data_IF_094450879025
#
_entry.id   IF_094450879025
#
_cell.length_a   1.000
_cell.length_b   1.000
_cell.length_c   1.000
_cell.angle_alpha   90.00
_cell.angle_beta   90.00
_cell.angle_gamma   90.00
#
_symmetry.space_group_name_H-M   'P 1'
#
loop_
_entity.id
_entity.type
_entity.pdbx_description
1 polymer ?
#
# COMPACT_ATOMS: atom_id res chain seq x y z
N UNK A 1 24.84 26.11 17.65
CA UNK A 1 24.90 25.05 16.57
C UNK A 1 23.78 24.84 15.75
N UNK A 2 23.12 25.40 14.64
CA UNK A 2 21.65 25.09 14.07
C UNK A 2 21.95 24.57 12.89
N UNK A 3 21.52 22.93 12.89
CA UNK A 3 21.35 22.54 11.70
C UNK A 3 20.39 22.78 10.66
N UNK A 4 20.72 23.44 9.71
CA UNK A 4 19.80 23.38 8.32
C UNK A 4 19.14 22.26 8.15
N UNK A 5 17.88 22.51 7.37
CA UNK A 5 17.19 21.63 6.74
C UNK A 5 17.84 21.25 5.69
N UNK A 6 18.19 20.02 5.27
CA UNK A 6 18.29 19.67 3.74
C UNK A 6 17.28 19.53 3.25
N UNK A 7 17.59 20.84 2.01
CA UNK A 7 16.11 20.83 1.04
C UNK A 7 16.52 20.02 -0.05
N UNK A 8 16.23 18.57 -0.37
CA UNK A 8 16.41 17.84 -1.31
C UNK A 8 15.22 18.40 -2.73
N UNK A 9 16.47 19.17 -3.54
CA UNK A 9 15.44 19.68 -5.18
C UNK A 9 15.64 18.35 -5.47
N UNK A 10 14.49 18.16 -5.76
CA UNK A 10 14.17 16.83 -7.23
C UNK A 10 14.74 17.48 -8.38
N UNK A 11 15.71 16.81 -8.56
CA UNK A 11 15.82 17.36 -9.84
C UNK A 11 14.99 17.15 -11.42
N UNK A 12 15.21 18.15 -11.96
CA UNK A 12 13.63 18.22 -13.19
C UNK A 12 14.11 16.39 -13.61
N UNK A 13 13.50 15.84 -14.15
CA UNK A 13 13.36 14.31 -15.16
C UNK A 13 13.42 14.69 -16.52
N UNK A 14 14.69 14.66 -16.74
CA UNK A 14 15.27 15.20 -18.37
C UNK A 14 15.90 13.88 -18.81
N UNK A 15 15.62 12.45 -18.31
CA UNK A 15 16.25 10.98 -19.01
C UNK A 15 14.67 10.61 -19.45
N UNK A 16 15.25 10.63 -21.07
CA UNK A 16 14.14 9.63 -21.94
C UNK A 16 12.99 8.47 -20.88
N UNK A 17 12.12 8.99 -21.31
CA UNK A 17 10.98 8.09 -20.61
C UNK A 17 10.99 6.57 -21.00
N UNK A 18 12.60 5.99 -21.20
CA UNK A 18 12.38 4.67 -20.68
C UNK A 18 11.64 3.92 -19.73
N UNK A 19 10.87 2.56 -19.94
CA UNK A 19 10.11 2.44 -18.57
C UNK A 19 10.72 1.91 -17.58
N UNK A 20 11.00 2.70 -16.58
CA UNK A 20 11.26 2.52 -15.10
C UNK A 20 10.81 2.00 -14.47
N UNK A 21 10.45 0.56 -14.64
CA UNK A 21 9.92 -0.22 -13.52
C UNK A 21 9.80 0.08 -12.57
N UNK A 22 9.05 0.17 -11.75
CA UNK A 22 8.94 1.15 -10.04
C UNK A 22 10.25 -0.60 -9.43
N UNK A 23 10.41 -0.44 -8.36
CA UNK A 23 11.24 -1.08 -7.45
C UNK A 23 10.05 -1.97 -6.61
N UNK A 24 9.92 -3.46 -6.45
CA UNK A 24 9.17 -4.50 -5.99
C UNK A 24 9.19 -3.72 -4.75
N UNK A 25 7.40 -3.61 -4.76
CA UNK A 25 7.16 -3.39 -3.26
C UNK A 25 5.54 -4.17 -2.42
N UNK A 26 5.60 -4.22 -1.40
CA UNK A 26 4.01 -4.10 -0.93
C UNK A 26 3.40 -2.64 -0.90
N UNK A 27 2.13 -2.66 -1.40
CA UNK A 27 1.12 -1.64 -0.90
C UNK A 27 0.48 -1.99 0.17
N UNK A 28 0.32 -1.48 1.15
CA UNK A 28 -0.68 -1.01 2.43
C UNK A 28 -1.48 -0.35 2.55
N UNK A 29 -2.76 -0.45 2.31
CA UNK A 29 -4.02 0.54 2.32
C UNK A 29 -4.58 0.37 3.50
N UNK A 30 -4.77 1.23 4.28
CA UNK A 30 -5.56 1.12 5.68
C UNK A 30 -6.76 2.40 4.87
N UNK A 31 -7.73 1.71 5.73
CA UNK A 31 -9.52 2.46 5.02
C UNK A 31 -9.70 1.48 3.67
N UNK A 32 -9.35 0.09 3.49
CA UNK A 32 -9.24 -0.53 2.48
C UNK A 32 -10.95 -0.86 1.88
N UNK A 33 -11.69 -0.73 2.95
CA UNK A 33 -13.11 -1.24 2.73
C UNK A 33 -14.04 0.13 2.51
N UNK A 34 -13.37 1.13 2.08
CA UNK A 34 -13.84 2.56 2.29
C UNK A 34 -14.40 2.67 0.93
N UNK A 35 -14.87 3.58 0.67
CA UNK A 35 -15.36 4.85 -0.96
C UNK A 35 -14.23 5.12 -1.26
N UNK A 36 -13.50 5.77 -0.80
CA UNK A 36 -12.03 6.23 -2.06
C UNK A 36 -11.00 5.00 -2.79
N UNK A 37 -10.77 3.57 -1.33
CA UNK A 37 -10.51 2.56 -2.27
C UNK A 37 -11.25 1.85 -3.43
N UNK A 38 -12.64 1.96 -3.00
CA UNK A 38 -12.93 1.08 -4.45
C UNK A 38 -13.35 1.86 -5.41
N UNK A 39 -13.64 3.39 -5.11
CA UNK A 39 -13.83 4.23 -6.52
C UNK A 39 -12.91 5.16 -7.05
N UNK A 40 -11.43 5.01 -6.70
CA UNK A 40 -10.67 5.91 -6.98
C UNK A 40 -9.28 4.69 -7.35
N UNK A 41 -8.81 4.51 -5.60
CA UNK A 41 -7.65 3.54 -5.86
C UNK A 41 -7.41 2.60 -6.46
N UNK A 42 -8.48 1.36 -6.24
CA UNK A 42 -8.78 -0.08 -6.73
C UNK A 42 -8.53 0.57 -9.00
N UNK A 43 -9.68 1.24 -9.21
CA UNK A 43 -9.67 1.35 -10.74
C UNK A 43 -8.08 1.93 -11.40
N UNK A 44 -7.42 3.15 -10.24
CA UNK A 44 -6.81 3.42 -10.64
C UNK A 44 -5.50 2.36 -11.02
N UNK A 45 -4.87 1.31 -9.52
CA UNK A 45 -4.10 0.38 -9.52
C UNK A 45 -4.64 -0.59 -10.35
N UNK A 46 -5.87 -1.00 -10.85
CA UNK A 46 -6.01 -1.88 -11.90
C UNK A 46 -5.37 -1.45 -13.74
N UNK A 47 -6.12 -0.04 -14.12
CA UNK A 47 -5.30 0.72 -14.55
C UNK A 47 -3.92 0.82 -14.84
N UNK A 48 -2.69 0.91 -14.09
CA UNK A 48 -1.69 0.80 -13.61
C UNK A 48 -1.11 -1.17 -14.22
N UNK A 49 -1.71 -1.77 -13.62
CA UNK A 49 -2.01 -3.42 -13.73
C UNK A 49 -1.90 -3.37 -15.20
N UNK A 50 -3.13 -3.03 -15.89
CA UNK A 50 -3.14 -3.31 -17.51
C UNK A 50 -2.06 -2.62 -18.47
N UNK A 51 -1.34 -1.54 -17.85
CA UNK A 51 -0.51 -0.64 -18.49
C UNK A 51 1.03 -1.34 -18.34
N UNK A 52 1.23 -2.24 -17.56
CA UNK A 52 2.45 -3.14 -16.89
C UNK A 52 3.61 -1.87 -16.50
N UNK A 53 2.87 -1.18 -15.52
CA UNK A 53 3.10 0.14 -14.99
C UNK A 53 3.87 0.12 -13.10
N UNK A 54 2.75 -1.22 -12.72
CA UNK A 54 2.90 -1.91 -11.62
C UNK A 54 4.35 -2.58 -11.20
N UNK A 55 5.16 -2.83 -10.32
CA UNK A 55 6.09 -3.38 -9.98
C UNK A 55 6.05 -4.83 -10.64
N UNK A 56 7.09 -4.93 -11.18
CA UNK A 56 7.04 -6.38 -11.79
C UNK A 56 6.67 -7.83 -10.58
N UNK A 57 7.10 -7.83 -9.18
CA UNK A 57 6.47 -8.38 -8.28
C UNK A 57 5.95 -6.84 -6.96
N UNK A 58 4.89 -7.30 -6.79
CA UNK A 58 4.17 -6.73 -5.76
C UNK A 58 3.28 -7.68 -5.35
N UNK A 59 2.64 -6.83 -3.90
CA UNK A 59 1.33 -7.42 -3.54
C UNK A 59 0.07 -5.86 -2.92
N UNK A 60 -1.02 -5.96 -2.69
CA UNK A 60 -1.73 -5.42 -1.93
C UNK A 60 -2.41 -5.66 -1.16
N UNK A 61 -2.36 -4.87 0.31
CA UNK A 61 -2.93 -5.73 1.22
C UNK A 61 -3.65 -4.83 1.73
N UNK A 62 -4.82 -4.51 1.97
CA UNK A 62 -5.88 -3.89 2.70
C UNK A 62 -6.73 -3.93 3.90
N UNK A 63 -6.32 -2.87 4.73
CA UNK A 63 -6.30 -3.32 6.09
C UNK A 63 -7.49 -2.25 6.32
N UNK A 64 -8.68 -2.92 7.01
CA UNK A 64 -10.27 -2.14 7.64
C UNK A 64 -11.03 -2.33 8.75
N UNK A 65 -11.75 -1.78 9.36
CA UNK A 65 -11.86 -2.90 10.61
C UNK A 65 -13.77 -3.58 10.33
N UNK A 66 -13.62 -3.52 8.73
CA UNK A 66 -14.95 -4.25 8.56
C UNK A 66 -14.16 -5.99 8.60
N UNK A 67 -14.96 -7.23 9.05
CA UNK A 67 -14.59 -8.13 9.78
C UNK A 67 -14.67 -9.19 8.14
N UNK A 68 -13.71 -9.16 7.40
CA UNK A 68 -13.87 -10.21 5.51
C UNK A 68 -12.95 -10.84 5.92
N UNK A 69 -12.72 -11.87 5.11
CA UNK A 69 -11.81 -13.14 4.38
C UNK A 69 -11.22 -12.15 3.64
N UNK A 70 -10.35 -12.24 2.88
CA UNK A 70 -9.66 -12.07 1.61
C UNK A 70 -10.00 -12.19 0.77
N UNK A 71 -10.91 -13.74 0.64
CA UNK A 71 -11.84 -13.79 -0.46
C UNK A 71 -13.02 -13.06 -0.66
N UNK A 72 -13.97 -12.96 0.48
CA UNK A 72 -14.73 -11.56 0.51
C UNK A 72 -14.68 -10.24 0.07
N UNK A 73 -13.24 -10.11 0.69
CA UNK A 73 -12.79 -8.54 0.38
C UNK A 73 -12.66 -8.63 -0.97
N UNK A 74 -11.66 -9.07 -1.43
CA UNK A 74 -11.44 -9.48 -3.48
C UNK A 74 -13.41 -9.64 -4.09
N UNK A 75 -13.99 -10.85 -4.10
CA UNK A 75 -15.26 -10.22 -4.17
C UNK A 75 -16.10 -9.02 -4.53
N UNK A 76 -15.89 -8.45 -3.05
CA UNK A 76 -16.42 -7.23 -2.90
C UNK A 76 -15.53 -5.82 -3.31
N UNK A 77 -14.29 -6.39 -4.22
CA UNK A 77 -13.95 -5.14 -4.85
C UNK A 77 -13.86 -5.51 -6.27
N UNK A 78 -13.98 -6.80 -6.75
CA UNK A 78 -13.90 -6.80 -8.02
C UNK A 78 -15.59 -6.45 -8.50
N UNK A 79 -16.56 -6.72 -7.80
CA UNK A 79 -17.98 -5.70 -8.18
C UNK A 79 -17.96 -4.61 -8.03
N UNK A 80 -16.92 -3.71 -7.60
CA UNK A 80 -17.02 -2.22 -7.23
C UNK A 80 -15.93 -1.74 -8.67
N UNK A 81 -15.41 -2.84 -9.46
CA UNK A 81 -14.22 -2.50 -10.48
C UNK A 81 -14.93 -2.16 -11.70
N UNK A 82 -15.05 -0.85 -12.31
CA UNK A 82 -15.84 -0.70 -13.14
C UNK A 82 -14.72 -1.59 -14.74
N UNK A 83 -15.72 -2.55 -15.38
CA UNK A 83 -15.35 -3.58 -15.93
C UNK A 83 -15.77 -2.81 -17.53
N UNK A 84 -14.97 -3.37 -18.47
CA UNK A 84 -15.49 -2.81 -19.80
C UNK A 84 -15.31 -4.66 -20.15
N UNK A 85 -16.55 -4.94 -21.14
CA UNK A 85 -16.71 -6.06 -21.82
C UNK A 85 -15.80 -6.58 -22.76
N UNK A 86 -14.69 -5.60 -22.83
CA UNK A 86 -13.99 -6.67 -23.34
C UNK A 86 -12.40 -6.98 -22.25
N UNK A 87 -12.53 -6.59 -21.16
CA UNK A 87 -11.31 -6.93 -20.55
C UNK A 87 -11.35 -8.49 -20.18
N UNK A 88 -10.37 -9.20 -20.23
CA UNK A 88 -10.03 -10.43 -20.03
C UNK A 88 -10.07 -11.09 -18.85
N UNK A 89 -11.21 -12.20 -18.19
CA UNK A 89 -11.71 -12.65 -16.77
C UNK A 89 -10.36 -13.03 -15.90
N UNK A 90 -9.34 -13.94 -17.18
CA UNK A 90 -7.93 -14.22 -16.98
C UNK A 90 -6.91 -13.11 -16.31
N UNK A 91 -7.04 -12.58 -16.39
CA UNK A 91 -6.15 -11.09 -16.39
C UNK A 91 -6.86 -10.32 -15.03
N UNK A 92 -8.38 -10.22 -14.92
CA UNK A 92 -8.88 -9.85 -14.20
C UNK A 92 -8.63 -11.04 -12.53
N UNK A 93 -8.48 -12.55 -12.90
CA UNK A 93 -8.34 -13.06 -11.81
C UNK A 93 -6.59 -13.04 -11.76
N UNK A 94 -5.61 -13.23 -12.30
CA UNK A 94 -4.37 -12.71 -12.40
C UNK A 94 -3.96 -11.47 -11.31
N UNK A 95 -4.90 -10.33 -11.20
CA UNK A 95 -4.82 -9.34 -10.55
C UNK A 95 -5.11 -9.19 -8.98
N UNK A 96 -6.35 -10.19 -9.53
CA UNK A 96 -6.80 -10.12 -7.66
C UNK A 96 -6.08 -11.34 -7.12
N UNK A 97 -5.31 -11.98 -7.31
CA UNK A 97 -4.42 -12.97 -6.90
C UNK A 97 -2.92 -12.52 -6.11
N UNK A 98 -2.70 -10.90 -6.58
CA UNK A 98 -1.88 -9.91 -5.78
C UNK A 98 -2.26 -8.89 -4.60
N UNK A 99 -4.22 -9.62 -4.58
CA UNK A 99 -4.82 -8.58 -3.10
C UNK A 99 -5.13 -9.52 -2.21
N UNK A 100 -4.75 -8.92 -1.01
CA UNK A 100 -5.00 -10.02 0.33
C UNK A 100 -5.50 -8.99 1.73
N UNK A 101 -6.12 -9.32 2.62
CA UNK A 101 -6.68 -8.63 3.55
C UNK A 101 -6.81 -8.92 5.17
N UNK A 102 -6.34 -7.86 5.63
CA UNK A 102 -6.09 -8.12 7.23
C UNK A 102 -7.19 -7.14 8.14
N UNK A 103 -8.47 -7.94 8.77
CA UNK A 103 -9.13 -6.84 9.39
C UNK A 103 -8.72 -6.89 10.76
N UNK A 104 -9.13 -5.44 11.28
CA UNK A 104 -8.40 -4.86 12.88
C UNK A 104 -8.70 -3.84 13.41
N UNK A 105 -8.86 -3.44 14.78
CA UNK A 105 -8.57 -1.75 14.92
C UNK A 105 -7.28 -1.25 15.18
N UNK A 106 -7.43 -0.43 14.64
CA UNK A 106 -5.82 0.82 14.34
C UNK A 106 -5.62 1.33 15.47
N UNK A 107 -6.27 1.05 16.33
CA UNK A 107 -5.65 1.64 18.32
C UNK A 107 -5.47 0.49 18.89
N UNK A 108 -5.12 -0.48 18.00
CA UNK A 108 -5.34 -1.97 19.02
C UNK A 108 -3.44 -2.35 18.67
N UNK A 109 -2.36 -3.00 19.27
CA UNK A 109 -0.92 -2.94 19.46
C UNK A 109 -0.89 -4.35 18.48
N UNK A 110 -2.14 -5.48 18.80
CA UNK A 110 -2.45 -6.65 18.31
C UNK A 110 -2.47 -6.45 16.81
N UNK A 111 -3.29 -5.60 16.30
CA UNK A 111 -3.37 -5.40 14.82
C UNK A 111 -1.84 -5.28 14.43
N UNK A 112 -1.17 -4.33 15.09
CA UNK A 112 0.22 -4.22 14.11
C UNK A 112 1.28 -5.56 14.01
N UNK A 113 1.03 -5.98 15.52
CA UNK A 113 1.80 -7.47 15.61
C UNK A 113 1.50 -8.53 14.54
N UNK A 114 -0.47 -9.15 13.97
CA UNK A 114 -0.38 -9.43 13.43
C UNK A 114 -0.19 -8.89 11.72
N UNK A 115 -0.21 -7.68 11.38
CA UNK A 115 0.13 -6.62 10.09
C UNK A 115 1.77 -7.41 9.95
N UNK A 116 2.49 -7.25 10.76
CA UNK A 116 3.80 -7.28 10.53
C UNK A 116 4.56 -8.71 10.51
N UNK A 117 3.66 -9.71 10.62
CA UNK A 117 3.67 -11.49 10.50
C UNK A 117 2.95 -11.46 9.05
N UNK A 118 2.01 -10.87 8.96
CA UNK A 118 1.19 -10.78 7.44
C UNK A 118 1.73 -10.12 6.50
N UNK A 119 2.72 -9.19 6.73
CA UNK A 119 3.49 -8.57 5.90
C UNK A 119 4.60 -9.40 5.56
N UNK A 120 5.66 -10.03 6.65
CA UNK A 120 6.55 -10.94 6.69
C UNK A 120 6.01 -12.21 5.71
N UNK A 121 5.19 -13.03 5.80
CA UNK A 121 4.34 -13.65 5.00
C UNK A 121 3.99 -13.44 3.68
N UNK A 122 3.38 -11.86 3.46
CA UNK A 122 3.33 -11.86 2.28
C UNK A 122 5.09 -11.49 0.92
N UNK A 123 5.92 -11.22 1.88
CA UNK A 123 7.24 -10.49 1.10
C UNK A 123 7.65 -12.06 0.76
N UNK A 124 7.89 -13.39 1.54
CA UNK A 124 8.11 -14.54 1.74
C UNK A 124 7.33 -14.87 0.15
N UNK A 125 6.13 -14.92 0.39
CA UNK A 125 5.15 -15.17 -1.20
C UNK A 125 5.81 -14.84 -2.12
N UNK A 126 5.31 -13.36 -2.42
CA UNK A 126 5.54 -12.40 -3.53
C UNK A 126 7.55 -12.19 -3.60
N UNK A 127 7.89 -12.84 -2.79
CA UNK A 127 9.82 -12.52 -3.38
C UNK A 127 10.21 -10.94 -3.14
N UNK A 128 10.02 -10.41 -1.95
CA UNK A 128 9.95 -9.42 -1.89
C UNK A 128 10.82 -8.80 -1.00
N UNK A 129 11.96 -7.82 -1.01
CA UNK A 129 12.39 -7.29 0.17
C UNK A 129 12.73 -6.58 1.22
N UNK A 130 11.28 -6.83 1.47
CA UNK A 130 10.27 -5.55 2.42
C UNK A 130 10.53 -4.19 2.43
N UNK A 131 10.14 -3.50 1.23
CA UNK A 131 9.88 -2.56 0.87
C UNK A 131 8.35 -2.44 0.64
N UNK A 132 7.62 -1.59 1.69
CA UNK A 132 6.43 -1.03 2.17
C UNK A 132 5.63 0.45 2.13
N UNK A 133 5.15 0.33 0.76
CA UNK A 133 4.32 1.81 0.78
C UNK A 133 3.05 1.99 1.63
N UNK A 134 3.04 2.25 2.77
CA UNK A 134 1.28 2.60 3.18
C UNK A 134 1.27 3.82 3.08
N UNK A 135 -0.58 3.18 2.55
CA UNK A 135 -1.69 4.35 1.86
C UNK A 135 -2.37 4.86 3.09
N UNK A 136 -2.66 5.96 3.33
CA UNK A 136 -3.77 6.41 4.06
C UNK A 136 -4.88 6.46 3.86
N UNK A 137 -6.07 5.95 3.90
CA UNK A 137 -7.00 6.12 2.86
C UNK A 137 -8.39 6.43 4.12
N UNK A 138 -7.82 6.68 5.02
CA UNK A 138 -8.38 6.88 6.17
C UNK A 138 -8.89 8.36 6.53
N UNK A 139 -9.97 8.53 7.35
CA UNK A 139 -9.86 10.07 8.02
C UNK A 139 -8.52 10.20 8.87
N UNK A 140 -8.64 11.95 9.14
CA UNK A 140 -7.73 12.79 9.25
C UNK A 140 -7.03 11.96 10.85
N UNK A 141 -8.30 11.68 11.50
CA UNK A 141 -8.46 11.56 12.94
C UNK A 141 -7.53 10.45 13.21
N UNK A 142 -7.54 9.14 12.39
CA UNK A 142 -6.98 7.97 12.40
C UNK A 142 -5.64 7.82 12.19
N UNK A 143 -4.84 9.19 11.38
CA UNK A 143 -3.97 9.01 11.42
C UNK A 143 -2.97 9.30 12.43
N UNK A 144 -2.63 9.44 13.31
CA UNK A 144 -1.81 9.63 14.86
C UNK A 144 -2.26 7.80 14.87
N UNK A 145 -3.00 7.31 15.21
CA UNK A 145 -3.07 6.28 15.72
C UNK A 145 -2.09 5.07 14.95
N UNK A 146 -2.09 5.14 13.47
CA UNK A 146 -1.75 4.23 12.27
C UNK A 146 -0.14 4.79 12.59
N UNK A 147 0.23 6.12 12.39
CA UNK A 147 1.66 6.35 12.36
C UNK A 147 1.95 5.83 13.65
N UNK A 148 1.84 6.08 14.39
CA UNK A 148 2.01 5.70 15.96
C UNK A 148 2.39 4.09 16.20
N UNK A 149 1.08 2.96 15.69
CA UNK A 149 0.96 1.63 15.55
C UNK A 149 2.42 1.08 14.88
N UNK A 150 2.74 1.65 13.11
CA UNK A 150 3.75 1.46 12.92
C UNK A 150 4.64 1.83 13.02
N UNK A 151 4.73 2.46 13.99
CA UNK A 151 6.31 3.02 14.92
C UNK A 151 6.97 2.36 15.51
N UNK A 152 5.89 2.01 16.53
CA UNK A 152 6.01 1.28 17.67
C UNK A 152 6.01 -0.78 17.42
N UNK A 153 5.67 -0.93 16.20
CA UNK A 153 5.99 -2.07 15.53
C UNK A 153 7.58 -2.24 14.64
N UNK A 154 8.02 -1.44 14.39
CA UNK A 154 9.31 -0.60 13.77
C UNK A 154 8.79 -1.24 12.14
N UNK A 155 7.30 -1.27 11.43
CA UNK A 155 7.11 -1.26 10.33
C UNK A 155 7.39 0.31 9.54
N UNK A 156 7.81 1.78 9.97
CA UNK A 156 7.90 2.41 9.98
C UNK A 156 9.53 2.73 9.82
N UNK A 157 9.75 2.13 10.13
CA UNK A 157 11.49 2.61 10.23
C UNK A 157 12.48 2.43 9.07
N UNK A 158 13.28 4.14 8.79
CA UNK A 158 14.13 3.25 7.90
C UNK A 158 15.79 2.48 8.57
N UNK A 159 15.95 1.44 7.38
CA UNK A 159 16.74 0.91 7.49
C UNK A 159 17.95 1.11 7.16
N UNK A 160 18.56 1.98 8.17
CA UNK A 160 20.24 2.59 7.19
C UNK A 160 21.00 1.95 7.18
N UNK A 161 21.58 0.48 7.90
CA UNK A 161 22.25 0.12 7.90
C UNK A 161 22.26 -1.44 7.71
N UNK A 162 21.07 -1.97 6.68
CA UNK A 162 21.00 -3.40 6.35
C UNK A 162 20.99 -3.13 4.82
N UNK A 163 22.08 -3.82 4.19
CA UNK A 163 22.54 -4.10 2.56
C UNK A 163 21.30 -5.49 2.04
N UNK A 164 20.37 -5.70 1.31
CA UNK A 164 19.69 -4.25 0.88
C UNK A 164 18.79 -3.32 1.94
N UNK A 165 19.31 -2.10 1.13
CA UNK A 165 18.45 -0.87 1.73
C UNK A 165 16.58 -1.75 1.57
N UNK A 166 16.23 -1.63 2.63
CA UNK A 166 14.22 -1.27 2.72
C UNK A 166 14.24 -0.31 3.02
N UNK A 167 12.77 0.12 2.40
CA UNK A 167 12.50 1.43 2.51
C UNK A 167 10.51 1.34 3.21
N UNK A 168 10.77 2.24 3.94
CA UNK A 168 9.14 2.16 4.37
C UNK A 168 8.80 3.72 4.22
N UNK A 169 7.48 3.99 3.15
CA UNK A 169 7.26 4.75 2.79
C UNK A 169 5.36 5.10 3.16
N UNK A 170 5.62 6.37 3.42
CA UNK A 170 3.89 6.68 4.06
C UNK A 170 3.05 7.64 2.99
N UNK A 171 1.66 7.58 2.15
CA UNK A 171 1.35 8.45 1.46
C UNK A 171 -0.03 8.83 2.39
N UNK A 172 -0.05 10.02 2.39
CA UNK A 172 -1.38 10.48 3.44
C UNK A 172 -1.64 11.66 2.79
N UNK A 173 -2.96 11.69 2.41
CA UNK A 173 -4.09 12.88 1.64
C UNK A 173 -4.60 13.57 2.72
N UNK A 174 -4.38 15.09 2.15
CA UNK A 174 -5.20 16.16 2.18
C UNK A 174 -6.87 15.99 2.80
N UNK A 175 -7.19 16.28 3.59
CA UNK A 175 -6.30 17.63 4.45
C UNK A 175 -5.32 17.35 5.67
N UNK A 176 -4.37 17.77 5.65
CA UNK A 176 -3.48 17.43 7.12
C UNK A 176 -4.37 18.06 8.30
N UNK A 177 -4.86 17.67 9.56
CA UNK A 177 -5.45 18.04 10.25
C UNK A 177 -6.62 18.88 10.37
N UNK A 178 -7.18 19.16 11.58
CA UNK A 178 -8.25 19.85 12.16
C UNK A 178 -8.24 21.36 12.12
N UNK A 179 -8.44 22.27 10.94
CA UNK A 179 -8.48 23.84 11.65
C UNK A 179 -9.19 24.06 12.28
#
# INVERSE_FOLDING_TARGET
MSASPAIFLCEPFTKSCGELQPEPCGLIIFGASGDLTRRKLLPALWRLYQRRRLPARFYILGCARSAYTPEEFRLSLQKALPLDSTVNEAEITAFFKHIDYLSGDYSSLVFYEELKEKLKHLDEYHQLKGNHLFYLATPPNLTEDIVSGLGSCGLAAQHTSSLPLRWSRLIVEKPFGTS
#
